data_IF_278828712955
#
_entry.id   IF_278828712955
#
_cell.length_a   1.000
_cell.length_b   1.000
_cell.length_c   1.000
_cell.angle_alpha   90.00
_cell.angle_beta   90.00
_cell.angle_gamma   90.00
#
_symmetry.space_group_name_H-M   'P 1'
#
loop_
_entity.id
_entity.type
_entity.pdbx_description
1 polymer ?
#
# COMPACT_ATOMS: atom_id res chain seq x y z
N UNK A 1 -10.95 13.52 16.79
CA UNK A 1 -9.60 13.25 15.89
C UNK A 1 -9.81 13.59 14.74
N UNK A 2 -8.94 14.37 13.80
CA UNK A 2 -8.91 14.37 12.54
C UNK A 2 -8.63 12.75 11.99
N UNK A 3 -9.28 12.20 11.16
CA UNK A 3 -9.06 11.14 10.58
C UNK A 3 -7.99 10.90 9.53
N UNK A 4 -8.08 11.82 8.74
CA UNK A 4 -7.16 11.98 7.96
C UNK A 4 -5.63 12.06 7.92
N UNK A 5 -5.36 12.50 9.44
CA UNK A 5 -4.11 12.51 10.03
C UNK A 5 -3.92 11.26 10.51
N UNK A 6 -4.86 10.57 11.24
CA UNK A 6 -4.27 9.56 11.83
C UNK A 6 -4.25 8.71 10.48
N UNK A 7 -4.89 8.57 9.99
CA UNK A 7 -4.69 7.67 8.81
C UNK A 7 -3.39 7.79 8.16
N UNK A 8 -3.09 9.18 7.94
CA UNK A 8 -1.53 9.21 7.41
C UNK A 8 -0.85 8.66 8.51
N UNK A 9 -0.81 8.78 9.39
CA UNK A 9 0.24 8.45 10.44
C UNK A 9 0.37 6.81 10.67
N UNK A 10 -0.76 6.31 11.14
CA UNK A 10 -0.90 4.65 10.77
C UNK A 10 -0.75 4.26 9.33
N UNK A 11 -0.24 4.91 8.59
CA UNK A 11 -0.11 4.36 7.18
C UNK A 11 1.32 4.16 7.02
N UNK A 12 2.44 5.38 8.01
CA UNK A 12 3.55 5.23 8.28
C UNK A 12 4.12 4.46 9.21
N UNK A 13 3.60 4.53 10.92
CA UNK A 13 4.17 3.51 11.98
C UNK A 13 2.22 3.24 12.30
N UNK A 14 2.09 1.83 12.06
CA UNK A 14 0.77 1.44 12.68
C UNK A 14 0.49 1.32 14.42
N UNK A 15 1.36 1.45 14.80
CA UNK A 15 1.48 1.70 16.77
C UNK A 15 1.19 3.03 16.60
N UNK A 16 0.92 3.85 15.61
CA UNK A 16 0.26 4.84 16.13
C UNK A 16 -1.48 5.00 15.98
N UNK A 17 -1.93 3.97 16.00
CA UNK A 17 -3.40 3.67 16.33
C UNK A 17 -3.43 3.93 17.89
N UNK A 18 -2.44 3.89 18.62
CA UNK A 18 -2.41 3.85 20.41
C UNK A 18 -2.99 5.16 20.44
N UNK A 19 -2.91 6.49 19.64
CA UNK A 19 -3.11 7.48 19.86
C UNK A 19 -4.11 7.88 19.59
N UNK A 20 -5.48 7.25 18.73
CA UNK A 20 -6.62 7.47 18.28
C UNK A 20 -7.52 7.31 18.78
N UNK A 21 -8.37 8.14 19.21
CA UNK A 21 -9.85 8.63 19.87
C UNK A 21 -10.36 6.57 19.55
N UNK A 22 -11.36 6.59 20.63
CA UNK A 22 -12.26 5.37 20.66
C UNK A 22 -12.77 4.87 19.23
N UNK A 23 -13.42 6.60 19.10
CA UNK A 23 -14.10 5.87 17.36
C UNK A 23 -13.94 5.20 16.64
N UNK A 24 -11.81 6.14 16.37
CA UNK A 24 -11.04 5.82 15.05
C UNK A 24 -10.31 4.58 15.73
N UNK A 25 -10.25 3.83 16.84
CA UNK A 25 -10.15 2.91 16.81
C UNK A 25 -10.99 1.61 16.51
N UNK A 26 -12.53 2.05 16.36
CA UNK A 26 -13.82 1.18 16.00
C UNK A 26 -13.54 1.27 14.45
N UNK A 27 -12.81 1.74 13.66
CA UNK A 27 -12.51 1.87 11.98
C UNK A 27 -11.94 1.11 11.63
N UNK A 28 -12.71 0.11 10.81
CA UNK A 28 -11.68 -0.82 10.37
C UNK A 28 -10.89 -0.81 9.27
N UNK A 29 -11.28 0.25 8.57
CA UNK A 29 -10.11 0.57 7.39
C UNK A 29 -8.64 0.96 8.35
N UNK A 30 -8.91 1.92 9.18
CA UNK A 30 -7.64 2.19 9.93
C UNK A 30 -7.18 1.63 10.55
N UNK A 31 -8.09 0.98 11.24
CA UNK A 31 -7.12 -0.89 12.23
C UNK A 31 -6.46 -1.80 10.88
N UNK A 32 -6.71 -2.09 10.02
CA UNK A 32 -6.41 -2.68 8.85
C UNK A 32 -5.53 -2.01 8.16
N UNK A 33 -5.35 -1.01 8.01
CA UNK A 33 -4.11 0.06 7.62
C UNK A 33 -3.09 -0.37 8.89
N UNK A 34 -3.37 0.14 9.88
CA UNK A 34 -2.29 -0.64 10.98
C UNK A 34 -1.78 -1.42 11.54
N UNK A 35 -2.91 -2.67 10.99
CA UNK A 35 -2.76 -4.10 11.49
C UNK A 35 -1.95 -4.58 10.08
N UNK A 36 -1.38 -4.02 8.91
CA UNK A 36 -0.99 -4.42 7.50
C UNK A 36 0.64 -3.88 7.88
N UNK A 37 0.66 -2.67 8.57
CA UNK A 37 1.86 -2.55 8.59
C UNK A 37 2.65 -2.84 10.05
N UNK A 38 2.38 -2.87 11.15
CA UNK A 38 2.46 -3.80 12.64
C UNK A 38 1.22 -4.40 13.31
N UNK A 39 1.70 -5.70 12.91
CA UNK A 39 0.39 -6.84 13.28
C UNK A 39 0.01 -6.44 14.46
N UNK A 40 0.86 -6.12 15.92
CA UNK A 40 0.79 -5.30 17.07
C UNK A 40 -0.27 -4.63 17.05
N UNK A 41 -0.13 -3.96 16.07
CA UNK A 41 -1.67 -2.17 16.47
C UNK A 41 -2.69 -3.14 16.70
N UNK A 42 -3.26 -4.09 16.31
CA UNK A 42 -4.43 -5.01 16.25
C UNK A 42 -5.04 -4.83 18.14
N UNK A 43 -4.05 -4.80 18.50
CA UNK A 43 -4.03 -4.41 19.94
C UNK A 43 -4.66 -3.61 20.80
N UNK A 44 -4.51 -2.07 19.91
CA UNK A 44 -4.93 -0.85 20.35
C UNK A 44 -6.46 -0.61 19.65
N UNK A 45 -6.90 -1.49 18.39
CA UNK A 45 -8.23 -1.48 18.51
C UNK A 45 -9.29 -2.00 19.25
N UNK A 46 -10.78 -1.62 19.17
CA UNK A 46 -11.85 -1.90 19.87
C UNK A 46 -11.76 -2.88 19.49
N UNK A 47 -12.59 -3.64 21.18
CA UNK A 47 -12.64 -4.90 21.54
C UNK A 47 -13.24 -6.00 20.13
N UNK A 48 -14.13 -5.67 19.92
CA UNK A 48 -15.42 -6.11 18.83
C UNK A 48 -14.62 -6.12 17.45
N UNK A 49 -14.29 -5.38 17.04
CA UNK A 49 -13.27 -5.46 15.77
C UNK A 49 -11.94 -6.26 15.83
N UNK A 50 -11.28 -5.83 17.06
CA UNK A 50 -10.45 -6.55 16.96
C UNK A 50 -10.93 -8.52 17.42
N UNK A 51 -11.77 -8.84 17.80
CA UNK A 51 -12.01 -9.88 17.82
C UNK A 51 -12.48 -10.98 16.69
N UNK A 52 -13.25 -9.65 15.86
CA UNK A 52 -13.86 -10.13 14.30
C UNK A 52 -12.58 -10.52 13.65
N UNK A 53 -11.63 -9.03 13.54
CA UNK A 53 -10.63 -9.64 12.59
C UNK A 53 -9.67 -11.36 13.02
N UNK A 54 -9.28 -11.02 13.91
CA UNK A 54 -8.74 -12.15 14.41
C UNK A 54 -9.55 -13.69 14.43
N UNK A 55 -10.66 -13.91 14.50
CA UNK A 55 -11.42 -14.77 14.22
C UNK A 55 -11.89 -15.32 12.43
N UNK A 56 -11.69 -13.96 11.80
CA UNK A 56 -11.96 -14.27 10.12
C UNK A 56 -10.58 -14.83 10.47
N UNK A 57 -9.49 -14.21 10.52
CA UNK A 57 -8.04 -14.55 9.75
C UNK A 57 -7.33 -16.16 10.30
N UNK A 58 -8.22 -16.34 11.69
CA UNK A 58 -7.82 -17.62 11.99
C UNK A 58 -8.78 -18.29 11.31
N UNK A 59 -10.11 -18.58 10.51
CA UNK A 59 -10.82 -18.98 10.06
C UNK A 59 -11.04 -19.26 8.22
N UNK A 60 -9.58 -18.00 7.86
CA UNK A 60 -9.25 -18.21 6.43
C UNK A 60 -8.08 -18.69 6.66
N UNK A 61 -7.33 -18.93 7.89
CA UNK A 61 -6.09 -19.92 7.61
C UNK A 61 -4.47 -18.35 7.61
N UNK A 62 -4.66 -17.26 7.51
CA UNK A 62 -3.75 -16.14 7.54
C UNK A 62 -3.85 -15.66 8.49
N UNK A 63 -2.20 -15.16 8.26
CA UNK A 63 -2.14 -13.94 9.35
C UNK A 63 -2.82 -12.76 9.14
N UNK A 64 -2.56 -12.33 10.60
CA UNK A 64 -3.29 -10.69 10.64
C UNK A 64 -2.46 -9.94 9.41
N UNK A 65 -1.52 -9.89 9.36
CA UNK A 65 -0.73 -9.29 8.62
C UNK A 65 -1.60 -9.29 6.98
N UNK A 66 -1.56 -9.93 6.58
CA UNK A 66 -1.63 -11.16 5.11
C UNK A 66 -3.24 -10.67 5.14
N UNK A 67 -4.35 -11.13 6.16
CA UNK A 67 -5.58 -10.62 6.21
C UNK A 67 -6.16 -9.26 5.83
N UNK A 68 -5.02 -8.54 6.86
CA UNK A 68 -5.61 -7.14 6.52
C UNK A 68 -4.82 -6.15 5.64
N UNK A 69 -3.86 -6.81 4.80
CA UNK A 69 -3.42 -6.40 3.61
C UNK A 69 -4.52 -6.97 2.37
N UNK A 70 -5.20 -7.84 2.25
CA UNK A 70 -5.95 -8.43 1.52
C UNK A 70 -6.88 -7.52 1.72
N UNK A 71 -7.79 -7.38 2.87
CA UNK A 71 -9.10 -6.55 2.79
C UNK A 71 -8.87 -5.15 2.67
N UNK A 72 -7.65 -4.36 2.68
CA UNK A 72 -7.10 -2.88 1.99
C UNK A 72 -7.76 -3.17 0.50
N UNK A 73 -8.28 -2.24 -0.20
CA UNK A 73 -8.35 -1.91 -1.61
C UNK A 73 -7.01 -1.61 -2.34
N UNK A 74 -6.29 -2.06 -3.01
CA UNK A 74 -5.15 -1.95 -3.90
C UNK A 74 -5.26 -1.13 -5.04
N UNK A 75 -4.48 -0.46 -5.12
CA UNK A 75 -4.44 1.11 -6.16
C UNK A 75 -3.83 -0.04 -7.60
N UNK A 76 -3.99 0.05 -8.59
CA UNK A 76 -3.80 -1.18 -9.70
C UNK A 76 -2.88 0.23 -10.31
N UNK A 77 -1.38 -0.03 -11.24
CA UNK A 77 -1.07 0.60 -11.98
C UNK A 77 -0.93 -0.02 -12.90
N UNK A 78 -1.13 0.54 -14.29
CA UNK A 78 -0.49 0.05 -15.70
C UNK A 78 0.35 0.05 -15.80
N UNK A 79 1.52 -0.59 -16.12
CA UNK A 79 2.94 -0.52 -16.93
C UNK A 79 3.11 -0.68 -18.27
N UNK A 80 3.66 0.42 -18.75
CA UNK A 80 4.03 0.28 -20.30
C UNK A 80 5.47 1.03 -20.56
N UNK A 81 6.00 -0.09 -21.67
CA UNK A 81 7.42 0.56 -21.58
C UNK A 81 7.55 1.30 -23.14
N UNK A 82 7.88 1.80 -23.36
CA UNK A 82 8.49 2.60 -24.57
C UNK A 82 9.44 3.02 -25.11
N UNK A 83 10.33 3.17 -26.40
CA UNK A 83 11.24 3.31 -27.14
C UNK A 83 11.26 5.66 -27.09
N UNK A 84 11.86 5.65 -26.69
CA UNK A 84 12.62 6.67 -26.35
C UNK A 84 14.04 7.64 -26.60
N UNK A 85 14.06 8.49 -27.44
CA UNK A 85 15.02 9.10 -28.24
C UNK A 85 16.48 8.24 -28.87
N UNK A 86 17.15 8.79 -29.38
CA UNK A 86 18.24 8.42 -30.99
C UNK A 86 19.07 7.00 -30.20
N UNK A 87 19.22 6.45 -29.07
CA UNK A 87 19.91 5.10 -28.70
C UNK A 87 18.82 3.97 -28.32
N UNK A 88 17.45 4.27 -28.93
CA UNK A 88 16.39 2.80 -27.82
C UNK A 88 16.69 2.33 -26.71
N UNK A 89 16.39 3.95 -26.11
CA UNK A 89 16.34 3.65 -24.76
C UNK A 89 14.67 3.30 -24.25
N UNK A 90 14.71 2.43 -23.54
CA UNK A 90 13.55 1.89 -22.47
C UNK A 90 12.93 3.08 -21.42
N UNK A 91 11.22 3.49 -21.91
CA UNK A 91 11.14 4.20 -20.70
C UNK A 91 10.26 3.65 -20.03
N UNK A 92 9.99 3.02 -18.80
CA UNK A 92 8.93 2.81 -17.86
C UNK A 92 8.21 3.83 -17.42
N UNK A 93 6.85 3.84 -17.85
CA UNK A 93 5.96 4.72 -17.63
C UNK A 93 4.48 4.09 -16.99
N UNK A 94 4.18 4.49 -15.27
CA UNK A 94 3.32 3.60 -15.19
C UNK A 94 1.47 4.61 -14.83
N UNK A 95 0.97 3.98 -15.11
CA UNK A 95 -0.54 4.61 -15.09
C UNK A 95 -1.50 4.71 -14.31
N UNK A 96 -2.84 5.21 -13.60
CA UNK A 96 -4.02 4.37 -13.06
C UNK A 96 -4.39 3.86 -14.46
N UNK A 97 -5.36 3.59 -13.56
CA UNK A 97 -6.52 2.66 -14.95
C UNK A 97 -7.52 3.87 -15.59
N UNK A 98 -7.45 4.59 -15.03
CA UNK A 98 -8.08 5.93 -15.60
C UNK A 98 -7.18 6.53 -16.63
N UNK A 99 -5.68 5.92 -16.70
CA UNK A 99 -4.62 6.36 -17.62
C UNK A 99 -4.08 7.91 -17.20
N UNK A 100 -4.19 8.20 -15.84
CA UNK A 100 -3.16 9.01 -15.30
C UNK A 100 -1.77 8.95 -14.99
N UNK A 101 -0.79 9.45 -15.80
CA UNK A 101 0.25 9.29 -15.20
C UNK A 101 0.93 9.29 -13.98
N UNK A 102 1.49 8.56 -13.52
CA UNK A 102 2.20 8.34 -11.64
C UNK A 102 3.47 8.55 -11.58
N UNK A 103 4.09 7.75 -12.11
CA UNK A 103 5.73 7.93 -12.21
C UNK A 103 5.92 7.23 -13.89
N UNK A 104 7.48 7.82 -14.23
CA UNK A 104 7.91 7.69 -15.08
C UNK A 104 9.53 7.60 -15.06
N UNK A 105 10.03 6.16 -15.87
CA UNK A 105 12.06 5.98 -15.50
C UNK A 105 11.93 5.34 -16.37
N UNK A 106 14.03 5.97 -16.98
CA UNK A 106 14.22 5.45 -18.07
C UNK A 106 15.45 4.10 -17.51
N UNK A 107 14.80 3.15 -18.26
CA UNK A 107 15.76 1.84 -18.62
C UNK A 107 16.75 1.89 -19.21
N UNK A 108 18.26 1.77 -18.62
CA UNK A 108 19.46 1.96 -18.95
C UNK A 108 19.64 0.46 -19.18
N UNK A 109 20.11 -0.34 -20.33
CA UNK A 109 20.78 -1.59 -20.55
C UNK A 109 21.66 -1.91 -19.80
N UNK A 110 22.14 -2.89 -19.21
CA UNK A 110 23.20 -3.12 -18.41
C UNK A 110 22.88 -3.01 -16.74
N UNK A 111 21.82 -2.34 -16.38
CA UNK A 111 21.47 -2.19 -14.77
C UNK A 111 20.29 -3.16 -14.75
N UNK A 112 20.70 -4.20 -14.10
CA UNK A 112 20.15 -5.43 -13.43
C UNK A 112 20.19 -5.16 -12.07
N UNK A 113 20.32 -3.87 -11.10
CA UNK A 113 19.72 -3.97 -10.05
C UNK A 113 18.18 -3.08 -9.92
N UNK A 114 17.64 -4.05 -10.47
CA UNK A 114 16.24 -3.89 -9.88
C UNK A 114 15.15 -2.78 -10.26
N UNK A 115 15.60 -2.21 -11.58
CA UNK A 115 14.36 -1.43 -12.32
C UNK A 115 12.53 -1.13 -11.88
N UNK A 116 12.36 -2.35 -11.64
CA UNK A 116 11.29 -2.84 -11.00
C UNK A 116 10.76 -2.16 -9.54
N UNK A 117 11.99 -2.49 -8.18
CA UNK A 117 11.90 -1.60 -7.56
C UNK A 117 12.15 -0.50 -7.47
N UNK A 118 12.74 0.30 -8.21
CA UNK A 118 13.05 1.46 -8.43
C UNK A 118 11.48 2.14 -9.07
N UNK A 119 11.44 1.78 -9.75
CA UNK A 119 9.77 2.32 -10.35
C UNK A 119 8.58 2.02 -9.49
N UNK A 120 8.72 1.18 -8.47
CA UNK A 120 7.83 0.69 -6.96
C UNK A 120 8.07 1.64 -6.20
N UNK A 121 9.26 2.07 -6.46
CA UNK A 121 9.23 3.12 -5.06
C UNK A 121 9.42 4.50 -5.70
N UNK A 122 9.38 5.09 -7.01
CA UNK A 122 8.81 6.12 -7.46
C UNK A 122 7.10 5.94 -7.62
N UNK A 123 6.80 5.36 -7.82
CA UNK A 123 4.97 4.96 -7.90
C UNK A 123 4.42 5.16 -6.49
N UNK A 124 5.07 4.73 -5.24
CA UNK A 124 4.67 4.64 -3.96
C UNK A 124 5.05 5.92 -3.13
N UNK A 125 5.87 6.59 -4.15
CA UNK A 125 5.46 8.39 -3.11
C UNK A 125 4.89 9.12 -3.80
N UNK A 126 4.14 8.79 -5.00
CA UNK A 126 2.93 9.38 -5.64
C UNK A 126 1.46 9.07 -5.36
N UNK A 127 1.61 7.37 -4.98
CA UNK A 127 0.24 6.91 -4.21
C UNK A 127 0.22 7.52 -2.58
N UNK A 128 -0.80 7.37 -2.27
CA UNK A 128 -1.32 7.28 -1.03
C UNK A 128 -0.43 5.62 -0.49
N UNK A 129 0.23 6.64 0.69
CA UNK A 129 1.20 5.56 1.28
C UNK A 129 0.54 4.53 1.96
N UNK A 130 -0.62 4.71 2.69
CA UNK A 130 -1.51 3.77 3.08
C UNK A 130 -2.14 3.08 2.16
N UNK A 131 -2.16 2.43 1.16
CA UNK A 131 -2.65 1.69 -0.14
C UNK A 131 -1.42 1.13 -0.70
N UNK A 132 -1.53 -0.30 -0.36
CA UNK A 132 -0.74 -1.68 -1.37
C UNK A 132 -1.32 -1.04 -2.55
N UNK A 133 0.41 -1.07 -2.97
CA UNK A 133 0.30 -0.95 -4.53
C UNK A 133 0.90 -2.30 -5.36
N UNK A 134 0.05 -2.50 -6.35
CA UNK A 134 0.44 -3.04 -7.28
C UNK A 134 0.23 -2.44 -8.75
N UNK A 135 2.00 -3.34 -9.07
CA UNK A 135 2.37 -2.74 -10.31
C UNK A 135 1.72 -4.02 -11.20
N UNK A 136 0.85 -3.68 -12.30
CA UNK A 136 0.87 -5.43 -13.75
C UNK A 136 1.44 -4.32 -14.55
N UNK A 137 2.05 -5.74 -15.26
CA UNK A 137 2.63 -5.57 -16.69
C UNK A 137 1.60 -6.32 -17.72
N UNK A 138 1.62 -5.88 -19.00
CA UNK A 138 0.62 -6.47 -19.87
C UNK A 138 1.35 -8.14 -20.04
#
# INVERSE_FOLDING_TARGET
ADRELVLAAVGKRGDALLFADDALKADAELVLIAASNHPGALGYAGLELRSGILRTAESAGLAVQEYARSQLPHVVLQVSATEEGPAGALVATCHTLAGEEVATMALVAGDISTPAAALHGLAAQRVPQWRPLRLVLP
#
